data_IF_808160566861
#
_entry.id   IF_808160566861
#
_cell.length_a   1.000
_cell.length_b   1.000
_cell.length_c   1.000
_cell.angle_alpha   90.00
_cell.angle_beta   90.00
_cell.angle_gamma   90.00
#
_symmetry.space_group_name_H-M   'P 1'
#
loop_
_entity.id
_entity.type
_entity.pdbx_description
1 polymer ?
#
# COMPACT_ATOMS: atom_id res chain seq x y z
N UNK A 1 1.12 -45.44 -47.47
CA UNK A 1 1.19 -44.42 -47.24
C UNK A 1 0.03 -44.22 -46.03
N UNK A 2 0.09 -43.97 -44.70
CA UNK A 2 -0.52 -43.54 -43.74
C UNK A 2 -1.23 -44.73 -42.41
N UNK A 3 -0.05 -45.62 -42.05
CA UNK A 3 -0.63 -46.55 -41.04
C UNK A 3 0.30 -45.64 -39.77
N UNK A 4 -0.74 -44.20 -39.62
CA UNK A 4 -0.48 -43.73 -38.12
C UNK A 4 -0.92 -44.77 -36.98
N UNK A 5 0.23 -46.16 -36.37
CA UNK A 5 -0.70 -46.51 -35.72
C UNK A 5 -0.04 -45.52 -34.48
N UNK A 6 -1.68 -45.05 -34.16
CA UNK A 6 -2.07 -44.11 -32.64
C UNK A 6 -0.94 -44.30 -31.70
N UNK A 7 -0.01 -44.70 -31.33
CA UNK A 7 0.48 -44.93 -30.03
C UNK A 7 -0.14 -44.12 -28.76
N UNK A 8 -0.75 -44.19 -28.73
CA UNK A 8 -1.97 -44.26 -27.77
C UNK A 8 -0.69 -44.56 -26.45
N UNK A 9 -0.12 -43.57 -26.11
CA UNK A 9 0.79 -43.80 -24.53
C UNK A 9 -0.33 -43.20 -23.42
N UNK A 10 -1.18 -44.41 -22.90
CA UNK A 10 -2.01 -44.43 -21.67
C UNK A 10 -0.87 -43.89 -21.02
N UNK A 11 -1.09 -42.58 -20.51
CA UNK A 11 -0.19 -42.45 -19.63
C UNK A 11 -0.56 -43.24 -17.77
N UNK A 12 0.29 -43.51 -17.67
CA UNK A 12 -0.70 -44.35 -16.20
C UNK A 12 -0.94 -43.29 -15.13
N UNK A 13 -2.08 -43.23 -14.61
CA UNK A 13 -2.96 -42.60 -14.17
C UNK A 13 -2.41 -42.93 -12.53
N UNK A 14 -1.65 -41.19 -11.95
CA UNK A 14 -0.90 -41.81 -10.77
C UNK A 14 -2.03 -41.94 -9.71
N UNK A 15 -1.52 -43.15 -9.30
CA UNK A 15 -2.66 -43.50 -8.16
C UNK A 15 -2.09 -43.43 -6.22
N UNK A 16 -0.83 -42.20 -6.45
CA UNK A 16 -1.02 -41.46 -5.32
C UNK A 16 -1.79 -40.34 -4.81
N UNK A 17 -2.39 -40.84 -3.65
CA UNK A 17 -2.86 -39.82 -2.76
C UNK A 17 -2.12 -38.32 -2.51
N UNK A 18 -2.52 -37.45 -2.69
CA UNK A 18 -1.84 -36.10 -2.42
C UNK A 18 -1.42 -35.93 -0.98
N UNK A 19 -1.54 -36.79 -0.30
CA UNK A 19 -1.21 -37.16 1.06
C UNK A 19 -0.18 -37.78 1.72
N UNK A 20 -0.47 -38.98 0.60
CA UNK A 20 1.19 -39.99 0.38
C UNK A 20 2.23 -39.44 -0.51
N UNK A 21 2.19 -38.09 -1.51
CA UNK A 21 2.89 -37.98 -1.96
C UNK A 21 3.99 -36.81 -0.98
N UNK A 22 2.93 -35.89 -0.37
CA UNK A 22 3.68 -35.49 1.07
C UNK A 22 4.28 -36.40 1.57
N UNK A 23 3.92 -37.79 2.09
CA UNK A 23 4.74 -38.37 2.83
C UNK A 23 5.72 -39.15 2.59
N UNK A 24 6.13 -39.48 1.51
CA UNK A 24 6.90 -40.00 0.87
C UNK A 24 8.19 -38.79 0.50
N UNK A 25 7.20 -37.42 -0.03
CA UNK A 25 8.17 -36.00 -0.13
C UNK A 25 8.90 -35.55 0.87
N UNK A 26 8.12 -35.98 2.49
CA UNK A 26 8.60 -35.60 3.81
C UNK A 26 9.65 -36.25 4.18
N UNK A 27 10.07 -37.41 3.94
CA UNK A 27 10.86 -38.56 4.17
C UNK A 27 12.19 -38.12 3.63
N UNK A 28 12.25 -37.32 2.52
CA UNK A 28 13.69 -36.36 2.05
C UNK A 28 13.95 -35.35 2.68
N UNK A 29 13.34 -34.78 3.52
CA UNK A 29 13.37 -33.33 4.21
C UNK A 29 14.70 -34.01 5.29
N UNK A 30 13.84 -35.30 5.95
CA UNK A 30 14.59 -35.50 7.24
C UNK A 30 15.89 -36.19 7.08
N UNK A 31 15.86 -36.64 5.96
CA UNK A 31 17.49 -37.34 5.49
C UNK A 31 18.26 -36.43 5.88
N UNK A 32 17.94 -35.08 4.89
CA UNK A 32 19.03 -33.62 4.49
C UNK A 32 18.60 -32.57 5.50
N UNK A 33 18.85 -32.87 6.92
CA UNK A 33 17.80 -31.75 7.83
C UNK A 33 18.56 -30.47 7.55
N UNK A 34 20.26 -30.49 7.52
CA UNK A 34 20.79 -28.94 7.56
C UNK A 34 20.79 -28.50 5.63
N UNK A 35 20.67 -29.50 4.82
CA UNK A 35 20.50 -28.75 3.47
C UNK A 35 18.64 -28.22 3.30
N UNK A 36 17.95 -28.40 4.03
CA UNK A 36 16.22 -28.55 4.12
C UNK A 36 16.23 -26.71 5.02
N UNK A 37 17.43 -27.17 6.29
CA UNK A 37 17.00 -25.75 7.24
C UNK A 37 17.21 -24.81 6.43
N UNK A 38 18.60 -25.06 6.04
CA UNK A 38 19.41 -23.55 4.78
C UNK A 38 18.15 -22.90 3.85
N UNK A 39 17.63 -23.39 2.97
CA UNK A 39 16.64 -23.59 2.13
C UNK A 39 15.78 -22.72 2.80
N UNK A 40 15.10 -23.44 3.44
CA UNK A 40 13.94 -22.80 4.51
C UNK A 40 14.40 -21.07 5.10
N UNK A 41 15.41 -21.20 5.54
CA UNK A 41 15.99 -20.13 6.26
C UNK A 41 16.32 -18.91 5.36
N UNK A 42 16.79 -19.26 3.90
CA UNK A 42 17.07 -18.36 3.24
C UNK A 42 15.51 -17.81 2.57
N UNK A 43 14.42 -18.34 2.38
CA UNK A 43 13.30 -18.10 1.94
C UNK A 43 12.68 -17.09 2.99
N UNK A 44 12.82 -17.58 4.23
CA UNK A 44 12.80 -16.59 5.42
C UNK A 44 13.14 -15.36 5.45
N UNK A 45 14.41 -15.42 5.42
CA UNK A 45 15.23 -13.91 5.76
C UNK A 45 14.82 -13.27 4.28
N UNK A 46 15.08 -13.94 3.04
CA UNK A 46 14.73 -13.01 2.23
C UNK A 46 12.99 -12.28 1.99
N UNK A 47 11.95 -13.28 2.19
CA UNK A 47 10.92 -12.42 2.62
C UNK A 47 10.66 -11.74 3.83
N UNK A 48 11.44 -11.79 4.88
CA UNK A 48 11.05 -11.08 6.19
C UNK A 48 12.00 -9.61 5.72
N UNK A 49 13.09 -9.92 4.97
CA UNK A 49 13.91 -8.15 4.73
C UNK A 49 12.97 -7.58 3.92
N UNK A 50 12.32 -7.92 2.52
CA UNK A 50 11.28 -7.11 1.23
C UNK A 50 10.34 -6.66 2.15
N UNK A 51 9.66 -7.30 3.47
CA UNK A 51 8.18 -6.94 3.92
C UNK A 51 9.04 -5.99 4.84
N UNK A 52 9.96 -6.31 5.71
CA UNK A 52 10.46 -4.88 6.57
C UNK A 52 10.87 -3.85 5.77
N UNK A 53 11.24 -4.10 5.05
CA UNK A 53 11.64 -2.55 3.72
C UNK A 53 10.59 -1.65 3.53
N UNK A 54 9.45 -2.51 2.80
CA UNK A 54 8.64 -2.11 2.46
C UNK A 54 7.40 -1.50 3.45
N UNK A 55 7.13 -2.27 5.03
CA UNK A 55 6.76 -1.77 5.80
C UNK A 55 7.21 -0.52 6.11
N UNK A 56 8.32 -0.47 6.58
CA UNK A 56 8.83 0.64 6.94
C UNK A 56 8.72 1.68 6.29
N UNK A 57 9.21 1.82 4.77
CA UNK A 57 9.01 2.63 4.01
C UNK A 57 7.33 3.14 4.04
N UNK A 58 6.65 2.41 3.86
CA UNK A 58 4.82 2.93 3.77
C UNK A 58 4.65 4.13 5.10
N UNK A 59 5.00 3.28 5.90
CA UNK A 59 5.04 4.09 7.25
C UNK A 59 5.57 5.49 7.55
N UNK A 60 7.01 5.21 6.87
CA UNK A 60 7.54 7.05 7.04
C UNK A 60 7.23 7.83 6.07
N UNK A 61 7.02 7.56 4.92
CA UNK A 61 6.32 8.09 4.02
C UNK A 61 4.76 8.71 4.42
N UNK A 62 3.61 8.05 5.52
CA UNK A 62 2.48 8.41 5.65
C UNK A 62 2.29 9.31 6.89
N UNK A 63 3.56 9.51 7.79
CA UNK A 63 3.86 10.29 9.00
C UNK A 63 4.68 11.46 8.37
N UNK A 64 5.51 11.31 7.05
CA UNK A 64 6.23 12.57 7.04
C UNK A 64 5.01 13.35 6.13
N UNK A 65 4.03 12.84 5.60
CA UNK A 65 2.79 13.36 5.00
C UNK A 65 1.72 13.95 5.85
N UNK A 66 2.09 13.71 7.31
CA UNK A 66 1.06 14.45 8.45
C UNK A 66 1.10 14.93 8.39
N UNK A 67 3.17 15.14 9.45
CA UNK A 67 3.76 16.30 9.61
C UNK A 67 3.78 17.58 8.74
N UNK A 68 3.88 17.48 7.07
CA UNK A 68 4.06 18.34 5.92
C UNK A 68 2.62 18.96 6.39
N UNK A 69 1.60 17.98 6.24
CA UNK A 69 -0.30 18.44 6.27
C UNK A 69 -0.21 19.39 7.67
N UNK A 70 0.51 19.06 8.39
CA UNK A 70 0.44 19.62 10.06
C UNK A 70 0.86 20.98 10.03
N UNK A 71 2.26 20.90 9.38
CA UNK A 71 2.95 22.30 8.68
C UNK A 71 2.11 23.47 7.92
N UNK A 72 1.43 23.04 8.00
CA UNK A 72 0.43 23.92 6.89
C UNK A 72 0.48 24.10 5.35
N UNK A 73 1.03 23.06 5.33
CA UNK A 73 0.80 23.06 3.02
C UNK A 73 -0.87 23.32 2.24
N UNK A 74 -1.81 23.43 3.10
CA UNK A 74 -3.10 23.87 2.85
C UNK A 74 -3.26 25.12 3.58
N UNK A 75 -2.54 26.52 4.24
CA UNK A 75 -3.76 27.31 4.18
C UNK A 75 -3.65 28.40 3.14
N UNK A 76 -4.74 28.56 3.05
CA UNK A 76 -5.37 29.58 1.98
C UNK A 76 -5.62 31.11 3.37
N UNK A 77 -4.57 32.16 2.95
CA UNK A 77 -5.40 33.34 3.17
C UNK A 77 -5.97 34.02 2.49
N UNK A 78 -6.83 34.35 2.81
CA UNK A 78 -8.07 35.32 2.73
C UNK A 78 -7.98 37.09 2.86
N UNK A 79 -7.63 38.08 1.86
CA UNK A 79 -7.59 39.38 2.52
C UNK A 79 -8.75 40.01 1.43
N UNK A 80 -8.94 41.27 2.28
CA UNK A 80 -10.29 42.46 1.63
C UNK A 80 -9.10 43.00 0.72
N UNK A 81 -9.76 42.40 -0.68
CA UNK A 81 -9.21 43.27 -1.75
C UNK A 81 -9.93 44.97 -1.50
N UNK A 82 -9.01 45.94 -2.08
CA UNK A 82 -9.51 47.33 -2.45
C UNK A 82 -10.69 47.86 -3.83
N UNK A 83 -12.36 48.25 -2.56
CA UNK A 83 -13.15 48.48 -3.61
C UNK A 83 -12.52 49.30 -5.09
N UNK A 84 -13.81 48.88 -5.58
CA UNK A 84 -13.04 49.93 -6.88
C UNK A 84 -14.03 51.36 -6.80
N UNK A 85 -13.11 51.82 -6.00
CA UNK A 85 -13.12 53.40 -5.41
C UNK A 85 -13.72 54.02 -4.57
N UNK A 86 -14.10 52.82 -3.57
CA UNK A 86 -14.78 52.76 -2.40
C UNK A 86 -14.15 53.03 -1.10
N UNK A 87 -12.63 52.90 -1.28
CA UNK A 87 -11.72 52.68 -0.02
C UNK A 87 -11.68 51.22 0.37
N UNK A 88 -10.85 50.84 1.36
CA UNK A 88 -10.96 49.86 1.85
C UNK A 88 -12.36 49.17 2.33
N UNK A 89 -12.80 48.03 2.04
CA UNK A 89 -13.49 47.25 2.17
C UNK A 89 -13.46 46.23 3.06
N UNK A 90 -13.74 45.59 4.19
CA UNK A 90 -13.58 44.89 4.92
C UNK A 90 -14.64 43.50 4.83
N UNK A 91 -13.73 42.48 5.25
CA UNK A 91 -15.17 41.38 4.85
C UNK A 91 -16.40 41.04 5.48
N UNK A 92 -17.33 40.50 4.93
CA UNK A 92 -18.23 40.75 5.64
C UNK A 92 -18.29 39.19 7.16
N UNK A 93 -18.84 39.58 7.97
CA UNK A 93 -19.08 38.94 9.38
C UNK A 93 -19.44 37.33 8.97
N UNK A 94 -20.01 37.12 7.89
CA UNK A 94 -20.68 35.68 7.35
C UNK A 94 -19.74 35.02 6.20
N UNK A 95 -18.86 35.75 5.80
CA UNK A 95 -17.91 34.89 5.07
C UNK A 95 -16.89 33.73 5.54
N UNK A 96 -16.62 33.44 6.64
CA UNK A 96 -16.07 32.32 7.60
C UNK A 96 -17.24 31.17 7.45
N UNK A 97 -18.28 31.14 7.88
CA UNK A 97 -19.74 30.72 7.80
C UNK A 97 -19.91 30.27 6.32
N UNK A 98 -19.73 30.89 4.98
CA UNK A 98 -20.07 30.59 3.96
C UNK A 98 -18.92 30.00 3.42
N UNK A 99 -17.73 30.25 3.72
CA UNK A 99 -16.29 29.72 3.51
C UNK A 99 -16.69 28.00 3.88
N UNK A 100 -16.84 28.17 5.01
CA UNK A 100 -16.79 26.48 5.94
C UNK A 100 -18.00 25.25 5.41
N UNK A 101 -18.86 26.24 4.17
CA UNK A 101 -19.41 25.13 3.50
C UNK A 101 -18.80 24.57 2.20
N UNK A 102 -17.90 25.01 1.71
CA UNK A 102 -16.69 24.41 0.58
C UNK A 102 -16.28 23.27 1.11
N UNK A 103 -16.90 22.14 0.71
CA UNK A 103 -16.25 20.69 0.75
C UNK A 103 -14.88 20.97 1.27
N UNK A 104 -13.92 20.88 0.39
CA UNK A 104 -12.07 21.20 0.49
C UNK A 104 -11.83 21.96 2.05
N UNK A 105 -12.58 22.53 2.26
CA UNK A 105 -12.56 23.55 3.61
C UNK A 105 -12.52 22.59 5.28
N UNK A 106 -11.81 22.28 5.68
CA UNK A 106 -11.66 21.78 6.96
C UNK A 106 -11.31 22.71 8.22
N UNK A 107 -10.80 23.31 7.99
CA UNK A 107 -11.19 24.58 9.15
C UNK A 107 -10.71 25.94 8.29
N UNK A 108 -12.04 27.11 9.00
CA UNK A 108 -11.56 28.24 8.67
C UNK A 108 -11.32 29.02 10.60
N UNK A 109 -10.37 29.72 10.71
CA UNK A 109 -10.08 30.64 11.15
C UNK A 109 -10.19 32.68 10.71
N UNK A 110 -10.43 32.94 11.64
CA UNK A 110 -10.34 34.54 11.11
C UNK A 110 -9.29 35.23 12.37
N UNK A 111 -8.74 36.35 11.57
CA UNK A 111 -7.44 37.00 12.14
C UNK A 111 -8.03 38.47 11.73
N UNK A 112 -8.49 39.26 13.29
CA UNK A 112 -8.21 40.70 12.56
C UNK A 112 -6.93 41.16 13.35
N UNK A 113 -6.67 41.92 11.87
CA UNK A 113 -5.57 42.92 12.45
C UNK A 113 -6.12 44.16 12.86
#
# INVERSE_FOLDING_TARGET
MTERAEIQMELPKSRLSFLETLRVGSSGLRTRRLRSALSALGITIGIAALISVLGLSASGSADLIKELDALGTNLLTIEAGQGFGAGPVSLPDDAPAMIRRISPVYEVATVSK
#
